data_IF_539889662636
#
_entry.id   IF_539889662636
#
_cell.length_a   1.000
_cell.length_b   1.000
_cell.length_c   1.000
_cell.angle_alpha   90.00
_cell.angle_beta   90.00
_cell.angle_gamma   90.00
#
_symmetry.space_group_name_H-M   'P 1'
#
loop_
_entity.id
_entity.type
_entity.pdbx_description
1 polymer ?
#
# COMPACT_ATOMS: atom_id res chain seq x y z
N UNK A 1 -18.64 12.00 -32.82
CA UNK A 1 -17.48 11.94 -31.31
C UNK A 1 -16.21 11.77 -32.36
N UNK A 2 -15.34 12.83 -32.30
CA UNK A 2 -14.05 12.92 -32.93
C UNK A 2 -13.37 12.26 -31.39
N UNK A 3 -12.83 11.06 -32.49
CA UNK A 3 -11.49 10.17 -31.69
C UNK A 3 -10.27 10.96 -31.45
N UNK A 4 -10.35 11.69 -30.45
CA UNK A 4 -9.22 12.50 -29.87
C UNK A 4 -7.61 11.69 -30.19
N UNK A 5 -7.22 12.59 -30.73
CA UNK A 5 -5.82 12.05 -30.84
C UNK A 5 -4.78 11.58 -29.77
N UNK A 6 -4.58 9.96 -29.77
CA UNK A 6 -3.46 10.05 -28.74
C UNK A 6 -2.06 11.13 -29.23
N UNK A 7 -1.30 11.73 -28.88
CA UNK A 7 -0.41 12.81 -28.19
C UNK A 7 0.88 11.62 -29.50
N UNK A 8 0.95 12.06 -30.25
CA UNK A 8 2.46 11.54 -31.21
C UNK A 8 3.55 11.97 -31.06
N UNK A 9 3.49 11.72 -29.66
CA UNK A 9 4.91 11.86 -29.37
C UNK A 9 5.42 10.43 -29.44
N UNK A 10 6.78 10.00 -29.22
CA UNK A 10 7.72 8.89 -29.30
C UNK A 10 7.96 8.78 -27.91
N UNK A 11 8.68 7.96 -27.60
CA UNK A 11 9.00 7.76 -26.14
C UNK A 11 10.01 8.83 -25.89
N UNK A 12 11.36 8.59 -27.14
CA UNK A 12 12.35 9.73 -26.74
C UNK A 12 11.84 11.23 -26.43
N UNK A 13 11.14 11.62 -27.42
CA UNK A 13 10.19 13.19 -27.26
C UNK A 13 9.74 12.89 -26.09
N UNK A 14 8.76 12.18 -25.57
CA UNK A 14 7.88 12.32 -23.76
C UNK A 14 9.22 11.99 -22.64
N UNK A 15 10.86 11.90 -22.91
CA UNK A 15 11.62 11.91 -21.91
C UNK A 15 12.42 13.53 -22.33
N UNK A 16 12.69 13.84 -23.21
CA UNK A 16 13.32 15.16 -23.61
C UNK A 16 12.49 16.15 -23.04
N UNK A 17 11.01 16.65 -23.48
CA UNK A 17 10.48 17.41 -22.73
C UNK A 17 10.12 17.23 -21.16
N UNK A 18 9.56 16.08 -20.79
CA UNK A 18 9.78 16.18 -19.60
C UNK A 18 11.14 16.53 -18.61
N UNK A 19 11.85 16.51 -19.23
CA UNK A 19 13.42 16.48 -18.36
C UNK A 19 13.81 18.05 -18.67
N UNK A 20 12.81 18.83 -19.33
CA UNK A 20 13.18 20.50 -20.39
C UNK A 20 12.70 21.23 -18.73
N UNK A 21 12.64 22.20 -19.49
CA UNK A 21 11.89 23.79 -18.69
C UNK A 21 10.76 24.32 -19.58
N UNK A 22 10.08 24.67 -19.28
CA UNK A 22 9.44 25.97 -19.90
C UNK A 22 8.32 25.20 -20.86
N UNK A 23 8.12 25.96 -21.85
CA UNK A 23 6.90 25.75 -22.75
C UNK A 23 6.90 24.09 -23.25
N UNK A 24 8.15 23.82 -23.44
CA UNK A 24 7.95 21.85 -23.87
C UNK A 24 7.42 21.20 -22.87
N UNK A 25 7.84 21.51 -21.17
CA UNK A 25 7.50 20.78 -20.13
C UNK A 25 5.96 20.64 -19.82
N UNK A 26 5.34 21.87 -20.25
CA UNK A 26 4.08 22.72 -19.71
C UNK A 26 3.15 21.82 -21.39
N UNK A 27 4.07 21.56 -22.23
CA UNK A 27 3.32 20.91 -23.61
C UNK A 27 2.86 19.18 -23.14
N UNK A 28 4.33 18.70 -22.60
CA UNK A 28 3.98 17.42 -22.11
C UNK A 28 3.27 17.06 -21.43
N UNK A 29 3.09 17.98 -20.04
CA UNK A 29 2.48 17.85 -19.04
C UNK A 29 0.86 18.00 -19.77
N UNK A 30 0.59 18.80 -20.22
CA UNK A 30 -0.83 18.77 -20.70
C UNK A 30 -1.27 17.72 -21.38
N UNK A 31 -0.71 17.34 -22.26
CA UNK A 31 -1.01 15.76 -23.18
C UNK A 31 -1.21 14.90 -22.37
N UNK A 32 0.11 14.77 -21.19
CA UNK A 32 -0.39 13.54 -20.71
C UNK A 32 -1.19 13.63 -19.41
N UNK A 33 -1.85 14.87 -19.34
CA UNK A 33 -2.91 14.98 -18.02
C UNK A 33 -4.21 14.04 -18.34
N UNK A 34 -5.08 14.13 -20.33
CA UNK A 34 -5.74 12.83 -20.40
C UNK A 34 -5.60 11.46 -20.05
N UNK A 35 -4.18 11.25 -20.48
CA UNK A 35 -4.07 10.12 -20.25
C UNK A 35 -4.10 9.39 -18.97
N UNK A 36 -3.22 10.10 -17.82
CA UNK A 36 -3.48 9.64 -16.57
C UNK A 36 -4.89 9.99 -16.08
N UNK A 37 -5.56 11.15 -15.96
CA UNK A 37 -7.15 11.11 -15.97
C UNK A 37 -8.09 10.03 -15.91
N UNK A 38 -7.95 9.35 -17.36
CA UNK A 38 -8.78 8.60 -18.32
C UNK A 38 -8.48 7.24 -17.51
N UNK A 39 -6.91 7.01 -16.78
CA UNK A 39 -6.46 5.61 -16.15
C UNK A 39 -7.31 5.64 -14.61
N UNK A 40 -6.71 6.95 -14.45
CA UNK A 40 -7.22 6.91 -12.71
C UNK A 40 -9.23 6.41 -12.24
N UNK A 41 -9.29 7.17 -13.46
CA UNK A 41 -10.91 7.06 -13.55
C UNK A 41 -11.45 5.90 -13.58
N UNK A 42 -10.94 5.24 -14.81
CA UNK A 42 -10.89 3.66 -15.22
C UNK A 42 -10.71 2.48 -13.97
N UNK A 43 -9.55 2.89 -13.18
CA UNK A 43 -9.08 2.55 -12.05
C UNK A 43 -9.72 2.74 -10.57
N UNK A 44 -10.27 3.86 -10.50
CA UNK A 44 -11.15 4.37 -8.96
C UNK A 44 -12.71 4.26 -8.99
N UNK A 45 -13.40 3.93 -10.38
CA UNK A 45 -14.81 4.09 -10.81
C UNK A 45 -15.70 2.70 -10.39
N UNK A 46 -14.43 1.58 -10.36
CA UNK A 46 -15.26 0.27 -9.68
C UNK A 46 -14.85 -0.12 -8.36
N UNK A 47 -13.98 1.02 -7.46
CA UNK A 47 -13.77 0.65 -6.05
C UNK A 47 -14.15 1.65 -4.94
N UNK A 48 -15.03 3.40 -5.83
CA UNK A 48 -15.40 4.11 -5.11
C UNK A 48 -16.76 4.26 -5.21
N UNK A 49 -17.69 4.32 -4.10
CA UNK A 49 -19.54 4.54 -4.66
C UNK A 49 -20.06 5.95 -5.37
N UNK A 50 -19.25 6.98 -4.69
CA UNK A 50 -19.46 8.46 -5.59
C UNK A 50 -17.98 9.07 -5.56
N UNK A 51 -18.08 9.99 -6.61
CA UNK A 51 -16.80 11.07 -6.69
C UNK A 51 -15.31 10.13 -7.46
N UNK A 52 -15.53 9.15 -7.70
CA UNK A 52 -14.36 9.02 -8.77
C UNK A 52 -13.57 9.43 -9.46
N UNK A 53 -14.71 10.48 -10.42
CA UNK A 53 -14.34 11.84 -11.15
C UNK A 53 -13.63 13.17 -10.18
N UNK A 54 -13.64 13.40 -9.20
CA UNK A 54 -13.25 14.26 -8.82
C UNK A 54 -12.47 13.76 -7.90
N UNK A 55 -12.15 12.31 -6.97
CA UNK A 55 -10.89 12.12 -7.16
C UNK A 55 -9.73 11.60 -7.95
N UNK A 56 -10.49 11.60 -8.90
CA UNK A 56 -9.18 11.46 -10.96
C UNK A 56 -8.62 12.74 -10.84
N UNK A 57 -9.88 13.93 -10.70
CA UNK A 57 -9.05 15.30 -10.53
C UNK A 57 -7.99 15.70 -9.27
N UNK A 58 -8.33 15.22 -8.62
CA UNK A 58 -7.35 15.70 -7.39
C UNK A 58 -6.28 15.17 -7.26
N UNK A 59 -6.45 13.46 -8.27
CA UNK A 59 -4.83 12.50 -8.07
C UNK A 59 -3.86 12.83 -9.54
N UNK A 60 -4.15 13.75 -9.96
CA UNK A 60 -4.34 14.39 -11.93
C UNK A 60 -2.40 14.87 -11.02
N UNK A 61 -2.66 15.78 -10.42
CA UNK A 61 -1.38 16.19 -10.63
C UNK A 61 -0.24 16.09 -10.23
N UNK A 62 -0.52 15.05 -9.20
CA UNK A 62 0.51 14.47 -8.05
C UNK A 62 1.35 13.28 -8.96
N UNK A 63 0.07 12.27 -9.74
CA UNK A 63 0.45 11.90 -10.70
C UNK A 63 1.38 12.48 -12.11
N UNK A 64 1.03 13.90 -12.29
CA UNK A 64 2.05 14.54 -13.39
C UNK A 64 3.41 14.49 -12.31
N UNK A 65 3.23 15.32 -11.76
CA UNK A 65 4.64 15.23 -10.79
C UNK A 65 5.62 13.84 -10.67
N UNK A 66 4.44 13.13 -10.60
CA UNK A 66 5.59 11.52 -9.44
C UNK A 66 6.16 10.78 -10.93
N UNK A 67 5.49 11.33 -12.30
CA UNK A 67 5.93 10.67 -13.51
C UNK A 67 6.84 11.10 -13.89
N UNK A 68 7.07 12.60 -13.94
CA UNK A 68 8.31 13.54 -14.33
C UNK A 68 9.33 13.41 -13.20
N UNK A 69 9.06 13.47 -12.09
CA UNK A 69 10.36 12.97 -10.63
C UNK A 69 10.81 11.38 -11.35
N UNK A 70 10.00 10.36 -11.98
CA UNK A 70 10.65 9.32 -12.08
C UNK A 70 11.32 9.16 -13.50
N UNK A 71 11.00 9.67 -14.61
CA UNK A 71 10.70 9.54 -15.97
C UNK A 71 12.06 9.30 -16.45
N UNK A 72 13.47 9.27 -15.82
CA UNK A 72 14.60 9.04 -16.10
C UNK A 72 14.99 7.21 -15.80
N UNK A 73 14.02 6.85 -15.01
CA UNK A 73 13.88 5.25 -14.51
C UNK A 73 13.10 4.47 -15.47
N UNK A 74 12.51 4.94 -16.72
CA UNK A 74 11.84 3.97 -17.82
C UNK A 74 12.75 3.63 -18.38
N UNK A 75 12.83 2.37 -18.52
CA UNK A 75 13.49 1.66 -19.32
C UNK A 75 13.41 1.24 -20.85
N UNK A 76 12.20 1.87 -21.53
CA UNK A 76 11.94 1.87 -22.75
C UNK A 76 11.27 0.44 -23.29
N UNK A 77 11.00 -0.47 -22.58
CA UNK A 77 10.36 -1.79 -22.72
C UNK A 77 8.68 -1.91 -22.95
N UNK A 78 8.10 -0.64 -22.87
CA UNK A 78 7.04 -0.81 -23.52
C UNK A 78 6.90 1.27 -24.12
N UNK A 79 5.29 1.62 -24.60
CA UNK A 79 5.09 2.95 -24.50
C UNK A 79 4.93 3.49 -23.28
N UNK A 80 5.89 4.84 -23.51
CA UNK A 80 5.66 5.76 -22.11
C UNK A 80 4.50 5.84 -21.29
N UNK A 81 3.50 6.32 -22.65
CA UNK A 81 1.99 6.63 -21.61
C UNK A 81 1.32 5.32 -20.92
N UNK A 82 2.11 4.02 -20.84
CA UNK A 82 1.81 2.96 -20.33
C UNK A 82 2.42 2.51 -19.44
N UNK A 83 3.42 2.80 -19.50
CA UNK A 83 4.24 3.13 -17.79
C UNK A 83 3.92 4.45 -16.89
N UNK A 84 3.69 5.65 -17.19
CA UNK A 84 2.90 6.89 -16.94
C UNK A 84 1.87 6.35 -15.80
N UNK A 85 0.70 5.81 -16.93
CA UNK A 85 -0.28 5.12 -16.40
C UNK A 85 -0.57 4.02 -14.84
N UNK A 86 0.75 3.39 -15.06
CA UNK A 86 1.13 3.00 -14.38
C UNK A 86 1.51 3.27 -13.03
N UNK A 87 2.02 4.41 -12.87
CA UNK A 87 2.76 5.02 -12.00
C UNK A 87 1.35 5.81 -11.14
N UNK A 88 0.50 6.23 -12.19
CA UNK A 88 -0.87 6.85 -12.17
C UNK A 88 -1.62 6.24 -10.77
N UNK A 89 -1.70 4.75 -11.34
CA UNK A 89 -2.52 3.42 -10.95
C UNK A 89 -2.09 3.01 -9.71
N UNK A 90 -0.79 3.02 -9.41
CA UNK A 90 0.02 2.60 -8.18
C UNK A 90 -0.75 3.82 -7.14
N UNK A 91 -0.41 5.48 -7.57
CA UNK A 91 -0.56 6.37 -6.64
C UNK A 91 -1.92 6.22 -6.30
N UNK A 92 -3.16 5.93 -7.22
CA UNK A 92 -4.57 5.85 -6.97
C UNK A 92 -5.15 4.72 -5.59
N UNK A 93 -4.00 3.69 -5.98
CA UNK A 93 -4.05 2.82 -4.93
C UNK A 93 -3.57 3.02 -3.86
N UNK A 94 -2.83 3.80 -3.65
CA UNK A 94 -1.88 4.04 -1.84
C UNK A 94 -3.01 5.11 -1.36
N UNK A 95 -3.09 6.16 -2.38
CA UNK A 95 -4.33 6.92 -1.84
C UNK A 95 -5.91 6.26 -1.54
N UNK A 96 -6.56 5.32 -1.81
CA UNK A 96 -7.60 4.83 -1.71
C UNK A 96 -7.12 3.62 -0.09
N UNK A 97 -6.07 3.30 -0.40
CA UNK A 97 -5.29 2.73 0.99
C UNK A 97 -5.35 3.60 1.91
N UNK A 98 -4.45 4.71 2.04
CA UNK A 98 -4.69 5.76 2.66
C UNK A 98 -5.87 6.32 3.52
N UNK A 99 -7.27 6.75 2.53
CA UNK A 99 -8.11 7.09 3.13
C UNK A 99 -8.88 5.99 3.95
N UNK A 100 -8.97 4.75 3.18
CA UNK A 100 -9.66 3.77 3.93
C UNK A 100 -8.96 3.75 5.84
N UNK A 101 -8.29 3.87 5.76
CA UNK A 101 -7.35 3.69 7.02
C UNK A 101 -7.13 5.37 7.94
N UNK A 102 -7.25 6.50 7.07
CA UNK A 102 -7.80 7.69 8.12
C UNK A 102 -8.38 7.74 8.43
N UNK A 103 -9.97 7.59 8.57
CA UNK A 103 -10.80 7.54 9.66
C UNK A 103 -11.02 6.66 10.41
N UNK A 104 -9.75 5.46 10.74
CA UNK A 104 -10.36 4.67 11.91
C UNK A 104 -9.32 4.82 12.86
N UNK A 105 -9.98 5.29 13.94
CA UNK A 105 -9.58 5.41 15.23
C UNK A 105 -8.08 3.96 15.48
N UNK A 106 -7.24 5.00 16.29
CA UNK A 106 -6.01 3.83 16.42
C UNK A 106 -6.25 2.51 17.27
N UNK A 107 -7.69 2.53 18.19
CA UNK A 107 -7.79 1.27 18.96
C UNK A 107 -8.91 0.00 17.82
N UNK A 108 -9.59 0.86 16.56
CA UNK A 108 -9.74 -0.23 15.78
C UNK A 108 -9.47 -0.61 14.14
N UNK A 109 -8.00 0.30 14.27
CA UNK A 109 -6.64 -0.33 13.45
C UNK A 109 -5.80 -1.55 14.20
N UNK A 110 -6.38 -2.14 15.89
CA UNK A 110 -5.70 -3.05 16.76
C UNK A 110 -6.68 -4.23 16.53
N UNK A 111 -8.27 -3.54 16.60
CA UNK A 111 -9.37 -4.43 16.22
C UNK A 111 -9.01 -5.73 15.82
N UNK A 112 -9.29 -7.09 16.63
CA UNK A 112 -9.25 -8.31 15.95
C UNK A 112 -9.72 -8.50 14.69
N UNK A 113 -8.77 -9.10 13.83
CA UNK A 113 -9.84 -9.29 12.64
C UNK A 113 -10.81 -10.16 12.81
N UNK A 114 -12.03 -10.01 11.78
CA UNK A 114 -13.16 -10.93 11.87
C UNK A 114 -13.40 -12.23 11.64
N UNK A 115 -13.43 -13.25 12.61
CA UNK A 115 -12.88 -14.14 12.90
C UNK A 115 -13.26 -15.01 11.15
N UNK A 116 -11.94 -15.49 10.28
CA UNK A 116 -12.23 -16.15 9.20
C UNK A 116 -13.36 -17.19 9.37
N UNK A 117 -14.00 -17.60 8.43
CA UNK A 117 -15.00 -18.50 8.16
C UNK A 117 -14.36 -19.82 8.74
N UNK A 118 -14.89 -20.84 10.03
CA UNK A 118 -13.72 -21.92 10.61
C UNK A 118 -13.83 -22.93 9.44
N UNK A 119 -12.79 -23.30 9.19
CA UNK A 119 -12.40 -25.11 8.62
C UNK A 119 -13.21 -26.14 9.67
N UNK A 120 -13.60 -26.96 9.29
CA UNK A 120 -14.10 -28.26 9.94
C UNK A 120 -13.51 -28.18 11.84
N UNK A 121 -14.69 -29.27 12.45
CA UNK A 121 -14.19 -28.90 14.00
C UNK A 121 -12.71 -28.72 14.49
N UNK A 122 -12.23 -30.04 13.83
CA UNK A 122 -10.97 -30.26 14.66
C UNK A 122 -10.10 -29.55 14.25
N UNK A 123 -9.64 -28.81 12.77
CA UNK A 123 -8.96 -27.99 12.63
C UNK A 123 -9.13 -26.46 12.97
N UNK A 124 -10.19 -26.03 13.25
CA UNK A 124 -10.66 -25.37 14.20
C UNK A 124 -9.97 -24.97 15.21
N UNK A 125 -10.40 -25.83 15.89
CA UNK A 125 -9.65 -26.29 17.59
C UNK A 125 -8.04 -25.84 17.56
N UNK A 126 -7.55 -26.68 17.19
CA UNK A 126 -5.91 -26.84 16.73
C UNK A 126 -5.09 -25.04 16.23
N UNK A 127 -6.40 -24.83 15.31
CA UNK A 127 -6.02 -23.04 14.97
C UNK A 127 -5.92 -22.46 16.17
N UNK A 128 -7.31 -22.49 16.72
CA UNK A 128 -7.95 -21.64 17.88
C UNK A 128 -6.62 -21.84 18.91
N UNK A 129 -6.39 -22.82 19.34
CA UNK A 129 -5.13 -22.94 20.59
C UNK A 129 -3.99 -22.14 19.65
N UNK A 130 -3.65 -22.33 18.59
CA UNK A 130 -2.14 -21.41 18.28
C UNK A 130 -2.27 -19.92 18.10
N UNK A 131 -3.46 -19.62 17.66
CA UNK A 131 -3.87 -18.26 17.47
C UNK A 131 -3.98 -17.60 19.11
N UNK A 132 -4.43 -18.48 20.18
CA UNK A 132 -4.28 -18.17 21.65
C UNK A 132 -3.41 -17.72 21.80
N UNK A 133 -2.24 -18.89 22.07
CA UNK A 133 -0.86 -19.37 22.31
C UNK A 133 -0.43 -17.49 21.65
N UNK A 134 -0.04 -17.23 20.09
CA UNK A 134 0.48 -16.51 19.43
C UNK A 134 0.09 -15.01 20.41
N UNK A 135 -1.25 -14.75 20.27
CA UNK A 135 -1.63 -13.59 20.43
C UNK A 135 -1.36 -13.35 22.19
N UNK A 136 -1.10 -14.44 23.39
CA UNK A 136 -0.55 -14.38 24.40
C UNK A 136 0.94 -13.91 24.35
N UNK A 137 1.84 -14.49 23.97
CA UNK A 137 2.90 -14.38 23.46
C UNK A 137 3.00 -12.39 23.01
N UNK A 138 2.65 -11.97 22.12
CA UNK A 138 2.07 -10.58 21.80
C UNK A 138 2.35 -10.16 22.66
N UNK A 139 1.30 -10.63 23.54
CA UNK A 139 0.88 -9.23 25.25
C UNK A 139 1.82 -9.54 26.02
N UNK A 140 2.44 -10.78 26.13
CA UNK A 140 3.14 -11.15 27.30
C UNK A 140 5.01 -10.37 26.81
N UNK A 141 5.28 -10.48 26.07
CA UNK A 141 6.74 -9.79 25.40
C UNK A 141 7.30 -8.88 24.71
N UNK A 142 5.71 -7.92 24.02
CA UNK A 142 5.61 -7.16 23.14
C UNK A 142 5.54 -6.19 23.74
N UNK A 143 5.90 -4.80 24.19
CA UNK A 143 5.37 -3.31 24.45
C UNK A 143 4.03 -3.16 23.58
N UNK A 144 2.95 -2.08 24.51
CA UNK A 144 2.26 -1.87 23.60
C UNK A 144 2.72 -1.53 22.42
N UNK A 145 3.43 -0.60 22.39
CA UNK A 145 3.91 0.23 21.01
C UNK A 145 4.17 -0.49 19.62
N UNK A 146 5.00 -2.05 20.31
CA UNK A 146 5.33 -2.78 19.49
C UNK A 146 3.92 -3.64 19.09
N UNK A 147 3.28 -4.18 20.12
CA UNK A 147 2.00 -5.15 19.93
C UNK A 147 1.04 -4.22 18.79
N UNK A 148 0.73 -2.88 18.98
CA UNK A 148 -0.32 -2.40 18.06
C UNK A 148 0.82 -1.48 16.64
N UNK A 149 1.62 -1.22 16.79
CA UNK A 149 2.23 -1.33 15.13
C UNK A 149 2.30 -3.05 14.33
N UNK A 150 2.79 -4.22 14.97
CA UNK A 150 2.27 -5.10 14.29
C UNK A 150 1.51 -5.71 14.01
N UNK A 151 -0.05 -5.27 14.87
CA UNK A 151 -1.09 -5.81 14.34
C UNK A 151 -1.53 -4.82 13.24
N UNK A 152 -1.44 -3.71 13.72
CA UNK A 152 -1.57 -2.69 12.47
C UNK A 152 -1.47 -3.10 11.20
N UNK A 153 0.02 -3.57 11.48
CA UNK A 153 0.41 -4.25 9.61
C UNK A 153 -0.14 -5.57 9.21
N UNK A 154 -0.45 -6.23 10.31
CA UNK A 154 -0.71 -7.62 9.82
C UNK A 154 -2.39 -7.41 9.52
N UNK A 155 -3.11 -6.44 10.12
CA UNK A 155 -4.15 -6.09 9.59
C UNK A 155 -4.48 -5.20 8.27
N UNK A 156 -3.04 -4.84 7.41
CA UNK A 156 -2.87 -4.32 6.03
C UNK A 156 -2.99 -3.13 6.18
N UNK A 157 -2.84 -2.54 7.39
CA UNK A 157 -2.90 -0.51 7.64
C UNK A 157 -1.17 -0.28 6.95
N UNK A 158 -1.08 0.02 6.16
CA UNK A 158 0.20 1.01 5.36
C UNK A 158 0.87 1.48 6.46
N UNK A 159 2.54 1.18 6.28
CA UNK A 159 3.54 1.40 7.20
C UNK A 159 3.48 3.43 7.27
N UNK A 160 3.16 3.96 6.18
CA UNK A 160 3.09 5.42 6.90
C UNK A 160 1.81 5.68 7.61
N UNK A 161 0.69 5.17 7.46
CA UNK A 161 -0.44 5.54 8.26
C UNK A 161 -0.41 5.10 9.94
N UNK A 162 0.31 3.76 10.15
CA UNK A 162 1.02 3.38 11.31
C UNK A 162 1.96 4.33 11.80
N UNK A 163 2.77 4.49 11.06
CA UNK A 163 4.08 5.68 11.41
C UNK A 163 3.28 7.19 12.06
N UNK A 164 2.44 7.97 11.45
CA UNK A 164 1.62 8.71 11.64
C UNK A 164 0.78 8.30 12.77
N UNK A 165 0.07 7.57 13.09
CA UNK A 165 -0.64 7.01 14.07
C UNK A 165 -0.01 7.44 15.49
N UNK A 166 1.17 6.40 15.47
CA UNK A 166 2.01 6.23 16.25
C UNK A 166 2.94 7.62 16.42
N UNK A 167 2.91 8.69 15.82
CA UNK A 167 3.72 9.70 15.89
C UNK A 167 5.07 9.19 15.99
N UNK A 168 5.29 9.09 14.80
CA UNK A 168 7.04 8.60 14.46
C UNK A 168 7.06 8.25 12.73
N UNK A 169 8.16 8.08 12.53
CA UNK A 169 8.53 8.04 11.41
C UNK A 169 9.01 6.62 10.68
N UNK A 170 9.07 6.20 9.30
CA UNK A 170 8.92 4.77 8.87
C UNK A 170 10.39 4.25 9.52
N UNK A 171 11.64 4.82 9.26
CA UNK A 171 12.93 4.09 10.07
C UNK A 171 12.99 3.63 11.30
N UNK A 172 12.20 4.67 12.46
CA UNK A 172 12.02 3.89 13.55
C UNK A 172 10.76 3.07 13.65
N UNK A 173 9.88 3.37 12.93
CA UNK A 173 8.82 1.83 12.69
C UNK A 173 9.52 0.67 12.30
N UNK A 174 9.95 0.62 11.45
CA UNK A 174 10.95 -0.39 10.67
C UNK A 174 12.23 -1.30 12.09
N UNK A 175 12.37 -0.29 12.92
CA UNK A 175 13.64 -0.48 13.81
C UNK A 175 12.72 -1.42 14.32
N UNK A 176 11.56 -0.11 15.31
CA UNK A 176 10.44 -0.82 15.96
C UNK A 176 9.87 -2.33 15.95
N UNK A 177 9.28 -2.25 14.19
CA UNK A 177 8.76 -4.09 14.48
C UNK A 177 9.91 -5.13 13.85
N UNK A 178 11.00 -4.61 14.08
CA UNK A 178 12.17 -5.49 13.93
C UNK A 178 13.01 -5.46 15.02
N UNK A 179 12.25 -5.16 16.19
CA UNK A 179 12.99 -5.09 17.86
C UNK A 179 11.62 -6.04 17.90
N UNK A 180 10.52 -6.00 17.87
CA UNK A 180 9.39 -6.71 17.99
C UNK A 180 9.20 -8.35 17.42
N UNK A 181 9.98 -8.55 16.10
CA UNK A 181 10.15 -9.78 15.79
C UNK A 181 11.28 -10.70 16.48
N UNK A 182 12.48 -10.18 16.83
CA UNK A 182 13.68 -10.50 17.78
C UNK A 182 12.54 -10.85 18.71
N UNK A 183 11.91 -10.41 19.42
CA UNK A 183 11.56 -10.99 20.71
C UNK A 183 10.75 -12.32 21.12
N UNK A 184 9.69 -11.45 19.67
CA UNK A 184 8.85 -13.21 19.59
C UNK A 184 9.83 -14.62 19.25
N UNK A 185 10.71 -13.91 18.63
CA UNK A 185 11.83 -15.25 18.03
C UNK A 185 12.06 -15.89 19.32
N UNK A 186 12.97 -14.90 20.06
CA UNK A 186 13.24 -15.50 21.43
C UNK A 186 11.97 -16.10 22.24
N UNK A 187 11.01 -15.79 22.27
CA UNK A 187 10.18 -16.14 22.97
C UNK A 187 9.52 -17.39 22.87
N UNK A 188 9.68 -17.56 21.23
CA UNK A 188 9.40 -18.84 20.88
C UNK A 188 9.98 -20.17 21.05
N UNK A 189 12.08 -19.67 20.72
CA UNK A 189 12.47 -20.49 21.11
C UNK A 189 12.69 -20.58 22.54
N UNK A 190 12.40 -19.80 23.41
CA UNK A 190 12.53 -20.31 25.05
C UNK A 190 11.29 -21.42 25.68
N UNK A 191 10.68 -21.08 24.53
CA UNK A 191 9.22 -22.54 24.67
C UNK A 191 9.31 -23.57 24.05
N UNK A 192 10.24 -23.67 23.55
CA UNK A 192 10.51 -24.75 22.58
C UNK A 192 10.00 -25.35 21.27
N UNK A 193 9.14 -24.05 20.72
CA UNK A 193 7.98 -23.84 19.53
C UNK A 193 9.01 -23.31 18.20
N UNK A 194 9.01 -24.14 17.27
CA UNK A 194 9.43 -23.34 16.28
C UNK A 194 8.54 -23.12 15.40
N UNK A 195 8.64 -21.85 14.48
CA UNK A 195 7.91 -21.36 13.65
C UNK A 195 6.77 -22.38 12.75
N UNK A 196 8.14 -23.12 12.35
CA UNK A 196 7.52 -24.22 11.67
C UNK A 196 6.17 -25.21 12.68
N UNK A 197 6.06 -25.60 13.96
CA UNK A 197 5.34 -26.17 14.45
C UNK A 197 3.91 -25.57 15.13
N UNK A 198 4.06 -23.93 14.30
CA UNK A 198 2.53 -23.27 14.76
C UNK A 198 1.97 -23.47 12.94
N UNK A 199 2.50 -23.82 11.99
CA UNK A 199 2.08 -24.21 10.36
C UNK A 199 1.45 -25.66 9.89
N UNK A 200 2.68 -26.52 11.12
CA UNK A 200 2.60 -27.75 10.70
C UNK A 200 0.87 -28.52 11.44
N UNK A 201 0.51 -27.85 12.48
CA UNK A 201 -1.62 -28.19 12.60
C UNK A 201 -2.22 -27.86 12.11
N UNK A 202 -2.07 -27.19 10.97
CA UNK A 202 -3.07 -26.69 9.82
C UNK A 202 -3.80 -27.35 8.91
N UNK A 203 -2.99 -28.35 8.54
CA UNK A 203 -2.75 -29.20 7.63
C UNK A 203 -3.34 -30.88 7.83
#
# INVERSE_FOLDING_TARGET
MPRRSRPDRTNAEWLADLASEGPALDAALRDLRPVLLRALHVTLAPRVDRGADALADDLVQDALLQVRDRAGQFRGDARFTTWAQKVAVHLAFSELRRKRWEDIPLDALVADPPAAPAPGADVAMANHEAVTMVRRLIAEELTERQSTALTAILNGVPMDDVARHLDTNRNALYKLLHDARLRLRKAFEARGLTPDDLLDDAT
#
